data_IF_011154298621
#
_entry.id   IF_011154298621
#
_cell.length_a   1.000
_cell.length_b   1.000
_cell.length_c   1.000
_cell.angle_alpha   90.00
_cell.angle_beta   90.00
_cell.angle_gamma   90.00
#
_symmetry.space_group_name_H-M   'P 1'
#
loop_
_entity.id
_entity.type
_entity.pdbx_description
1 polymer ?
#
# COMPACT_ATOMS: atom_id res chain seq x y z
N UNK A 1 2.02 -23.84 -19.55
CA UNK A 1 0.94 -24.29 -19.04
C UNK A 1 0.16 -23.14 -18.44
N UNK A 2 -1.23 -23.26 -18.63
CA UNK A 2 -1.67 -22.32 -17.89
C UNK A 2 -2.15 -23.32 -16.82
N UNK A 3 -1.81 -22.60 -15.03
CA UNK A 3 -2.18 -22.93 -14.11
C UNK A 3 -3.89 -23.25 -13.82
N UNK A 4 -4.23 -24.52 -14.30
CA UNK A 4 -5.43 -24.94 -13.79
C UNK A 4 -5.82 -23.49 -12.53
N UNK A 5 -7.36 -22.48 -12.72
CA UNK A 5 -7.85 -21.73 -12.18
C UNK A 5 -8.93 -22.44 -11.31
N UNK A 6 -8.14 -22.57 -10.09
CA UNK A 6 -8.91 -23.47 -9.12
C UNK A 6 -9.43 -22.63 -6.83
N UNK A 7 -10.26 -21.82 -7.81
CA UNK A 7 -11.37 -21.30 -6.77
C UNK A 7 -11.93 -20.31 -7.48
N UNK A 8 -13.12 -20.00 -7.34
CA UNK A 8 -13.67 -18.94 -7.50
C UNK A 8 -13.64 -17.77 -5.93
N UNK A 9 -12.31 -17.15 -6.02
CA UNK A 9 -12.78 -16.07 -5.12
C UNK A 9 -13.67 -15.29 -4.99
N UNK A 10 -14.52 -14.81 -4.45
CA UNK A 10 -15.20 -13.78 -4.25
C UNK A 10 -14.34 -11.92 -3.92
N UNK A 11 -14.62 -11.14 -4.79
CA UNK A 11 -14.18 -9.70 -4.57
C UNK A 11 -15.12 -8.92 -4.28
N UNK A 12 -15.26 -8.38 -3.15
CA UNK A 12 -15.40 -6.92 -2.84
C UNK A 12 -15.05 -5.85 -3.24
N UNK A 13 -15.32 -4.31 -3.67
CA UNK A 13 -14.76 -3.31 -3.84
C UNK A 13 -15.50 -2.20 -2.56
N UNK A 14 -14.58 -1.56 -2.38
CA UNK A 14 -15.09 -0.15 -1.55
C UNK A 14 -14.21 0.96 -2.43
N UNK A 15 -14.14 2.14 -2.53
CA UNK A 15 -14.40 3.31 -3.55
C UNK A 15 -14.23 4.31 -2.58
N UNK A 16 -13.39 5.60 -2.78
CA UNK A 16 -13.31 6.97 -1.97
C UNK A 16 -14.36 7.87 -2.41
N UNK A 17 -14.84 8.94 -2.21
CA UNK A 17 -15.37 10.16 -2.82
C UNK A 17 -14.20 10.56 -3.88
N UNK A 18 -14.57 10.92 -4.58
CA UNK A 18 -13.66 12.27 -6.04
C UNK A 18 -13.28 13.02 -5.21
N UNK A 19 -11.60 13.33 -5.27
CA UNK A 19 -10.52 13.75 -4.71
C UNK A 19 -9.91 14.67 -5.88
N UNK A 20 -9.53 15.83 -5.39
CA UNK A 20 -8.44 16.73 -6.16
C UNK A 20 -9.03 18.21 -5.75
N UNK A 21 -7.91 19.19 -6.14
CA UNK A 21 -7.86 20.25 -6.06
C UNK A 21 -8.82 21.18 -7.08
N UNK A 22 -8.77 20.57 -8.22
CA UNK A 22 -9.31 21.02 -9.40
C UNK A 22 -11.11 20.58 -10.00
N UNK A 23 -10.49 20.35 -11.86
CA UNK A 23 -11.30 19.90 -12.44
C UNK A 23 -11.10 18.45 -12.52
N UNK A 24 -9.63 18.15 -12.52
CA UNK A 24 -8.99 16.74 -12.59
C UNK A 24 -9.19 16.28 -10.97
N UNK A 25 -10.01 14.73 -11.13
CA UNK A 25 -10.09 13.99 -9.74
C UNK A 25 -9.79 12.99 -9.86
N UNK A 26 -9.74 11.91 -8.84
CA UNK A 26 -9.37 10.89 -8.48
C UNK A 26 -10.25 10.27 -7.44
N UNK A 27 -10.50 8.62 -7.74
CA UNK A 27 -10.58 8.30 -6.25
C UNK A 27 -9.72 6.93 -6.26
N UNK A 28 -9.42 6.88 -4.51
CA UNK A 28 -8.73 5.62 -4.49
C UNK A 28 -10.06 4.52 -4.19
N UNK A 29 -9.76 2.83 -5.12
CA UNK A 29 -10.58 1.92 -5.08
C UNK A 29 -9.78 0.61 -4.31
N UNK A 30 -10.12 -0.16 -3.92
CA UNK A 30 -10.03 -1.35 -2.94
C UNK A 30 -10.60 -2.52 -3.30
N UNK A 31 -10.09 -3.26 -3.79
CA UNK A 31 -10.22 -4.95 -4.68
C UNK A 31 -9.74 -5.64 -3.30
N UNK A 32 -10.81 -5.97 -2.55
CA UNK A 32 -10.64 -7.47 -1.98
C UNK A 32 -11.19 -8.76 -1.85
N UNK A 33 -10.39 -9.28 -1.26
CA UNK A 33 -11.12 -11.01 -1.36
C UNK A 33 -11.77 -11.02 0.26
N UNK A 34 -13.07 -10.93 1.02
CA UNK A 34 -14.23 -11.13 1.92
C UNK A 34 -13.61 -12.43 2.63
N UNK A 35 -13.24 -13.41 1.67
CA UNK A 35 -12.84 -14.78 1.95
C UNK A 35 -11.45 -14.75 2.99
N UNK A 36 -11.25 -13.40 3.29
CA UNK A 36 -9.46 -13.08 3.76
C UNK A 36 -9.81 -12.01 4.49
N UNK A 37 -10.84 -11.29 4.08
CA UNK A 37 -10.77 -9.75 5.24
C UNK A 37 -11.72 -9.50 5.15
N UNK A 38 -12.32 -8.53 6.45
CA UNK A 38 -13.19 -7.89 6.26
C UNK A 38 -13.31 -6.35 6.76
N UNK A 39 -13.84 -5.90 5.91
CA UNK A 39 -14.12 -4.28 6.00
C UNK A 39 -14.62 -3.73 6.91
N UNK A 40 -13.79 -3.17 8.40
CA UNK A 40 -14.77 -2.90 9.31
C UNK A 40 -14.84 -1.45 9.93
N UNK A 41 -14.31 -0.54 8.75
CA UNK A 41 -14.24 0.86 9.24
C UNK A 41 -13.45 1.38 7.65
N UNK A 42 -13.82 2.61 7.41
CA UNK A 42 -13.23 3.27 6.76
C UNK A 42 -14.02 5.12 6.89
N UNK A 43 -12.99 5.80 6.47
CA UNK A 43 -13.52 7.33 6.64
C UNK A 43 -12.03 7.88 5.50
N UNK A 44 -12.76 9.31 4.72
CA UNK A 44 -11.72 10.08 4.37
C UNK A 44 -11.43 11.10 5.26
N UNK A 45 -10.21 10.74 5.03
CA UNK A 45 -9.31 12.33 6.47
C UNK A 45 -9.65 13.85 5.28
N UNK A 46 -10.13 14.57 6.66
CA UNK A 46 -10.95 15.53 6.85
C UNK A 46 -9.86 17.12 5.98
N UNK A 47 -8.44 16.71 6.59
CA UNK A 47 -7.60 17.90 5.77
C UNK A 47 -7.79 19.25 6.28
N UNK A 48 -8.07 19.44 7.45
CA UNK A 48 -8.73 20.69 8.05
C UNK A 48 -7.91 20.91 9.33
N UNK A 49 -6.30 21.05 9.92
CA UNK A 49 -5.54 20.92 10.71
C UNK A 49 -5.33 22.85 10.45
N UNK A 50 -5.32 23.17 12.06
CA UNK A 50 -5.61 24.41 11.92
C UNK A 50 -4.35 24.82 11.55
N UNK A 51 -4.03 25.62 10.68
CA UNK A 51 -2.28 25.75 9.88
C UNK A 51 -1.84 25.66 9.47
N UNK A 52 -2.58 23.93 8.93
CA UNK A 52 -1.93 23.44 7.55
C UNK A 52 -2.91 22.88 6.55
N UNK A 53 -4.49 23.63 6.95
CA UNK A 53 -5.56 23.78 6.27
C UNK A 53 -5.30 23.03 4.88
N UNK A 54 -5.87 22.03 4.02
CA UNK A 54 -5.94 21.70 2.98
C UNK A 54 -4.20 21.47 2.11
N UNK A 55 -4.00 19.94 3.12
CA UNK A 55 -2.29 20.01 3.01
C UNK A 55 -2.40 19.02 1.74
N UNK A 56 -3.51 17.93 1.07
CA UNK A 56 -3.21 17.06 0.58
C UNK A 56 -4.26 17.45 -1.00
N UNK A 57 -3.82 17.28 -2.06
CA UNK A 57 -4.56 17.31 -3.79
C UNK A 57 -5.74 16.18 -3.45
N UNK A 58 -5.15 15.34 -2.61
CA UNK A 58 -6.40 14.02 -2.40
C UNK A 58 -6.19 13.47 -0.91
N UNK A 59 -7.15 14.10 -0.30
CA UNK A 59 -7.49 13.50 1.17
C UNK A 59 -7.32 12.12 1.43
N UNK A 60 -6.13 11.53 2.17
CA UNK A 60 -5.86 9.71 2.40
C UNK A 60 -7.32 9.09 3.01
N UNK A 61 -7.99 7.89 2.38
CA UNK A 61 -9.23 7.64 2.10
C UNK A 61 -8.44 6.38 3.19
N UNK A 62 -9.15 6.49 4.36
CA UNK A 62 -8.32 4.96 5.05
C UNK A 62 -9.34 4.38 5.84
N UNK A 63 -8.81 3.01 5.55
CA UNK A 63 -9.57 1.40 5.87
C UNK A 63 -8.72 0.60 6.67
N UNK A 64 -10.01 0.52 7.39
CA UNK A 64 -9.69 -0.90 8.57
C UNK A 64 -10.01 -2.33 8.52
N UNK A 65 -9.31 -2.95 8.18
CA UNK A 65 -9.59 -4.46 7.92
C UNK A 65 -9.38 -5.39 9.32
N UNK A 66 -10.39 -6.49 9.46
CA UNK A 66 -10.18 -7.92 10.18
C UNK A 66 -9.33 -8.62 8.94
N UNK A 67 -8.53 -9.43 9.41
CA UNK A 67 -7.73 -10.20 8.78
C UNK A 67 -7.79 -11.54 9.31
N UNK A 68 -8.09 -12.69 8.68
CA UNK A 68 -8.89 -13.67 9.43
C UNK A 68 -7.58 -14.95 8.75
N UNK A 69 -6.44 -14.63 8.10
CA UNK A 69 -5.57 -15.85 8.05
C UNK A 69 -4.06 -15.51 8.12
N UNK A 70 -3.61 -13.87 8.79
CA UNK A 70 -2.47 -13.42 9.09
C UNK A 70 -2.45 -13.25 10.44
N UNK A 71 -1.02 -13.21 11.14
CA UNK A 71 -0.66 -13.42 12.28
C UNK A 71 -1.50 -11.81 12.92
N UNK A 72 -1.10 -10.90 11.69
CA UNK A 72 -1.96 -9.74 12.30
C UNK A 72 -3.11 -9.97 11.85
N UNK A 73 -4.36 -9.16 13.05
CA UNK A 73 -5.77 -9.94 12.76
C UNK A 73 -6.55 -8.42 12.80
N UNK A 74 -6.12 -7.10 12.76
CA UNK A 74 -6.36 -5.68 12.65
C UNK A 74 -5.10 -5.14 12.03
N UNK A 75 -6.09 -4.24 9.95
CA UNK A 75 -5.05 -3.65 9.33
C UNK A 75 -5.74 -2.45 9.25
N UNK A 76 -4.80 -1.49 9.40
CA UNK A 76 -4.99 -0.17 8.74
C UNK A 76 -4.72 0.08 7.77
N UNK A 77 -4.97 0.44 6.40
CA UNK A 77 -4.32 0.81 5.13
C UNK A 77 -4.76 2.33 5.11
N UNK A 78 -3.68 2.90 4.72
CA UNK A 78 -3.57 4.30 4.33
C UNK A 78 -3.11 4.44 2.76
N UNK A 79 -3.98 4.90 1.84
CA UNK A 79 -3.46 4.46 0.23
C UNK A 79 -2.62 6.25 0.24
N UNK A 80 -2.42 6.18 -0.38
CA UNK A 80 -1.46 8.05 -0.99
C UNK A 80 -1.14 7.74 -2.32
N UNK A 81 -2.06 8.97 -2.88
CA UNK A 81 -1.33 9.39 -4.49
C UNK A 81 -0.39 10.91 -4.14
N UNK A 82 0.21 11.28 -4.32
CA UNK A 82 1.22 12.79 -3.83
C UNK A 82 1.03 12.92 -4.59
N UNK A 83 0.10 14.59 -4.69
CA UNK A 83 0.57 15.53 -6.27
C UNK A 83 1.95 15.56 -6.30
N UNK A 84 2.70 15.28 -7.60
CA UNK A 84 4.24 15.51 -7.88
C UNK A 84 4.77 16.42 -7.12
N UNK A 85 4.29 17.82 -7.40
CA UNK A 85 5.36 19.25 -7.33
C UNK A 85 4.56 19.41 -5.46
N UNK A 86 4.17 18.78 -4.79
CA UNK A 86 3.68 19.13 -3.60
C UNK A 86 4.15 17.69 -2.85
N UNK A 87 5.28 16.69 -3.27
CA UNK A 87 5.19 15.53 -2.69
C UNK A 87 5.98 15.62 -1.59
N UNK A 88 6.45 16.61 -0.88
CA UNK A 88 7.50 16.90 -0.13
C UNK A 88 6.64 16.98 1.13
N UNK A 89 5.77 18.16 0.88
CA UNK A 89 5.02 18.34 1.93
C UNK A 89 3.93 17.16 2.35
N UNK A 90 2.91 16.72 0.91
CA UNK A 90 1.97 15.48 1.46
C UNK A 90 2.54 14.52 2.14
N UNK A 91 3.82 14.32 1.96
CA UNK A 91 4.56 13.34 2.51
C UNK A 91 4.71 13.12 4.12
N UNK A 92 4.91 14.64 4.91
CA UNK A 92 5.40 15.20 5.74
C UNK A 92 4.22 15.12 6.44
N UNK A 93 3.26 15.64 5.94
CA UNK A 93 1.81 15.00 6.72
C UNK A 93 1.33 14.12 6.61
N UNK A 94 1.64 13.28 6.42
CA UNK A 94 1.21 11.85 6.71
C UNK A 94 1.42 11.42 7.80
N UNK A 95 2.36 12.05 8.53
CA UNK A 95 2.42 11.55 10.16
C UNK A 95 1.72 12.23 10.75
N UNK A 96 1.00 13.55 10.23
CA UNK A 96 -0.36 13.56 11.33
C UNK A 96 -1.80 13.12 10.72
N UNK A 97 -1.68 12.53 9.81
CA UNK A 97 -2.65 11.19 9.32
C UNK A 97 -2.42 10.14 10.09
N UNK A 98 -1.37 9.51 9.93
CA UNK A 98 -0.67 8.39 11.36
C UNK A 98 -1.45 9.08 12.77
N UNK A 99 -1.48 9.84 13.41
CA UNK A 99 -1.53 10.29 14.63
C UNK A 99 -3.28 10.29 14.61
N UNK A 100 -3.89 11.29 13.57
CA UNK A 100 -4.72 11.01 13.64
C UNK A 100 -5.50 9.74 13.81
N UNK A 101 -5.25 8.42 12.97
CA UNK A 101 -5.85 7.19 12.69
C UNK A 101 -5.22 6.58 14.20
N UNK A 102 -3.66 6.67 14.54
CA UNK A 102 -3.55 6.24 15.94
C UNK A 102 -4.76 6.18 16.77
N UNK A 103 -4.73 6.97 17.16
CA UNK A 103 -5.45 7.85 18.19
C UNK A 103 -7.00 7.33 17.67
N UNK A 104 -7.44 7.79 16.89
CA UNK A 104 -8.89 7.11 16.07
C UNK A 104 -9.03 6.05 16.73
N UNK A 105 -8.21 4.97 16.42
CA UNK A 105 -8.94 3.84 16.06
C UNK A 105 -7.79 2.53 17.68
N UNK A 106 -6.92 3.23 18.36
CA UNK A 106 -6.56 3.08 19.60
C UNK A 106 -5.27 1.54 18.63
N UNK A 107 -4.73 1.56 17.85
CA UNK A 107 -3.82 0.34 17.00
C UNK A 107 -2.51 0.87 16.55
N UNK A 108 -1.44 0.23 16.41
CA UNK A 108 -0.54 0.38 15.50
C UNK A 108 -0.28 -0.12 14.07
N UNK A 109 -1.22 -0.71 14.10
CA UNK A 109 -0.90 -2.02 13.32
C UNK A 109 -1.29 -1.05 11.67
N UNK A 110 -0.81 -0.26 11.19
CA UNK A 110 -0.34 0.71 10.21
C UNK A 110 0.43 0.95 9.08
N UNK A 111 -0.07 0.44 7.70
CA UNK A 111 0.44 0.15 6.40
C UNK A 111 0.26 1.24 5.84
N UNK A 112 0.83 2.40 5.52
CA UNK A 112 0.88 3.48 4.69
C UNK A 112 1.48 3.20 3.40
N UNK A 113 0.94 3.16 2.08
CA UNK A 113 1.06 2.43 0.22
C UNK A 113 0.26 3.44 -0.41
N UNK A 114 1.04 3.75 -1.91
CA UNK A 114 0.75 3.95 -2.87
C UNK A 114 1.29 4.97 -4.18
N UNK A 115 1.61 5.86 -4.52
CA UNK A 115 2.20 6.68 -5.40
C UNK A 115 2.54 7.74 -4.63
N UNK A 116 3.92 7.61 -3.92
CA UNK A 116 4.50 8.85 -3.04
C UNK A 116 5.49 9.87 -3.60
N UNK A 117 5.58 9.60 -5.25
CA UNK A 117 6.74 10.09 -6.02
C UNK A 117 7.85 10.72 -5.11
N UNK A 118 8.26 9.61 -4.49
CA UNK A 118 9.29 9.75 -3.28
C UNK A 118 10.66 9.81 -3.77
N UNK A 119 10.82 10.12 -4.88
CA UNK A 119 12.12 9.85 -5.83
C UNK A 119 12.59 10.81 -7.06
N UNK A 120 13.30 10.58 -7.68
CA UNK A 120 13.37 11.45 -9.25
C UNK A 120 13.84 13.46 -8.41
N UNK A 121 12.85 13.67 -9.38
CA UNK A 121 12.69 15.23 -9.55
C UNK A 121 11.93 15.74 -8.49
N UNK A 122 10.96 15.13 -8.11
CA UNK A 122 10.01 15.57 -6.94
C UNK A 122 10.40 14.79 -5.65
N UNK A 123 11.58 14.23 -4.70
CA UNK A 123 11.96 14.65 -3.35
C UNK A 123 13.29 13.99 -3.72
N UNK A 124 14.28 14.68 -3.61
CA UNK A 124 15.65 14.47 -3.12
C UNK A 124 16.00 14.09 -1.81
N UNK A 125 17.29 13.62 -2.00
CA UNK A 125 17.76 12.52 -0.51
C UNK A 125 17.76 13.40 0.44
N UNK A 126 17.90 14.73 0.42
CA UNK A 126 17.93 16.24 1.27
C UNK A 126 17.00 16.30 2.19
N UNK A 127 15.74 16.07 1.18
CA UNK A 127 14.36 16.44 1.34
C UNK A 127 13.51 15.34 2.28
N UNK A 128 13.98 14.15 1.83
CA UNK A 128 13.42 12.81 2.10
C UNK A 128 13.85 12.71 3.47
N UNK A 129 15.19 13.06 3.95
CA UNK A 129 16.03 12.76 5.41
C UNK A 129 15.04 13.97 6.67
N UNK A 130 14.16 14.83 5.98
CA UNK A 130 13.07 15.90 6.33
C UNK A 130 11.83 15.47 6.77
N UNK A 131 11.61 14.39 6.16
CA UNK A 131 10.09 14.23 6.83
C UNK A 131 9.96 13.16 7.58
N UNK A 132 8.95 13.45 8.48
CA UNK A 132 8.64 12.60 9.72
C UNK A 132 8.72 11.51 9.53
N UNK A 133 7.39 10.88 8.58
CA UNK A 133 7.49 9.50 8.59
C UNK A 133 8.57 8.66 8.18
N UNK A 134 9.97 9.49 7.48
CA UNK A 134 10.95 8.86 7.01
C UNK A 134 11.78 9.18 8.50
N UNK A 135 12.10 10.21 8.65
CA UNK A 135 13.04 10.15 9.65
C UNK A 135 13.08 9.33 11.28
N UNK A 136 11.69 9.49 11.39
CA UNK A 136 11.28 8.26 12.64
C UNK A 136 11.48 6.67 12.59
N UNK A 137 12.20 5.98 13.48
CA UNK A 137 12.69 4.80 13.11
C UNK A 137 11.51 3.76 13.03
N UNK A 138 10.68 3.89 13.84
CA UNK A 138 9.13 3.27 13.84
C UNK A 138 8.81 3.13 12.57
N UNK A 139 8.75 4.12 11.71
CA UNK A 139 8.35 3.80 10.20
C UNK A 139 9.39 3.24 9.31
N UNK A 140 8.93 2.25 9.24
CA UNK A 140 9.95 0.90 8.12
C UNK A 140 9.21 0.65 6.74
N UNK A 141 10.13 1.90 6.28
CA UNK A 141 9.88 1.56 4.47
C UNK A 141 10.13 0.18 3.81
N UNK A 142 9.66 -0.16 3.54
CA UNK A 142 9.73 -2.01 3.02
C UNK A 142 10.34 -1.64 1.06
N UNK A 143 9.64 -1.00 0.52
CA UNK A 143 10.38 -0.56 -0.85
C UNK A 143 11.53 0.39 -0.82
N UNK A 144 12.61 -0.11 -0.62
CA UNK A 144 14.19 0.94 -0.78
C UNK A 144 14.26 1.80 -1.89
N UNK A 145 15.09 3.04 -1.62
CA UNK A 145 15.38 4.15 -2.21
C UNK A 145 15.74 4.00 -3.70
N UNK A 146 16.25 2.70 -4.23
CA UNK A 146 16.90 2.51 -5.34
C UNK A 146 16.23 1.55 -6.29
N UNK A 147 14.74 1.12 -6.02
CA UNK A 147 13.91 -0.17 -6.42
C UNK A 147 13.25 0.81 -7.61
N UNK A 148 13.30 0.17 -9.06
CA UNK A 148 12.71 1.06 -9.59
C UNK A 148 11.04 -0.11 -9.92
N UNK A 149 9.89 1.20 -9.64
CA UNK A 149 8.63 0.91 -9.83
C UNK A 149 8.35 1.59 -10.69
N UNK A 150 8.65 1.74 -11.44
CA UNK A 150 8.52 2.64 -12.73
C UNK A 150 8.29 1.41 -14.12
N UNK A 151 7.06 1.71 -15.21
CA UNK A 151 7.33 0.81 -16.30
C UNK A 151 8.04 1.83 -17.60
N UNK A 152 8.43 2.85 -17.63
CA UNK A 152 8.84 3.73 -18.29
C UNK A 152 10.60 2.94 -18.36
N UNK A 153 11.04 3.18 -19.75
CA UNK A 153 12.87 2.95 -20.10
C UNK A 153 13.35 4.32 -19.70
N UNK A 154 12.85 5.08 -19.62
CA UNK A 154 13.97 6.74 -19.10
C UNK A 154 13.67 6.89 -17.93
N UNK A 155 13.58 6.17 -16.81
CA UNK A 155 13.85 6.31 -15.33
C UNK A 155 14.28 5.00 -14.55
N UNK A 156 14.11 5.17 -13.50
CA UNK A 156 14.06 4.17 -12.68
C UNK A 156 14.06 4.39 -11.23
N UNK A 157 12.40 5.14 -11.12
CA UNK A 157 12.81 6.55 -10.09
C UNK A 157 11.93 5.32 -8.64
N UNK A 158 12.06 5.49 -7.95
CA UNK A 158 11.51 4.55 -6.49
C UNK A 158 10.13 5.45 -5.70
N UNK A 159 8.93 5.55 -7.09
CA UNK A 159 7.77 6.32 -6.85
C UNK A 159 7.14 6.03 -5.74
N UNK A 160 6.63 4.36 -5.64
CA UNK A 160 5.64 4.08 -4.93
C UNK A 160 6.01 3.31 -3.91
N UNK A 161 5.61 3.21 -2.69
CA UNK A 161 6.14 2.74 -1.54
C UNK A 161 5.20 1.96 -0.72
N UNK A 162 5.86 1.32 0.23
CA UNK A 162 5.14 0.58 1.78
C UNK A 162 5.90 0.85 2.65
N UNK A 163 4.73 1.24 3.71
CA UNK A 163 5.79 1.60 4.68
C UNK A 163 4.95 1.51 5.85
N UNK A 164 5.22 0.65 7.27
CA UNK A 164 4.69 0.24 7.86
C UNK A 164 5.26 0.38 9.61
N UNK A 165 4.25 1.11 10.56
CA UNK A 165 4.56 1.04 11.86
C UNK A 165 4.65 0.34 12.92
N UNK A 166 5.71 0.42 13.48
CA UNK A 166 6.10 -0.20 14.62
C UNK A 166 6.97 -1.95 14.02
N UNK A 167 7.63 -2.26 15.18
CA UNK A 167 8.04 -3.53 15.08
C UNK A 167 7.10 -4.90 14.88
N UNK A 168 6.10 -5.28 15.68
CA UNK A 168 4.74 -5.36 15.17
C UNK A 168 4.34 -5.67 14.38
N UNK A 169 4.89 -4.95 13.42
CA UNK A 169 3.89 -4.79 11.96
C UNK A 169 5.23 -5.64 10.98
N UNK A 170 6.45 -4.82 11.41
CA UNK A 170 7.54 -5.14 10.62
C UNK A 170 7.76 -6.50 10.34
N UNK A 171 7.59 -7.61 11.92
CA UNK A 171 7.42 -8.87 12.18
C UNK A 171 6.28 -9.17 11.63
N UNK A 172 4.90 -8.96 10.98
CA UNK A 172 4.13 -9.58 10.57
C UNK A 172 4.10 -9.47 9.07
N UNK A 173 5.22 -8.84 8.32
CA UNK A 173 5.37 -8.97 6.88
C UNK A 173 6.66 -9.71 6.68
N UNK A 174 6.42 -10.78 5.33
CA UNK A 174 7.24 -11.81 5.04
C UNK A 174 8.32 -11.30 4.82
N UNK A 175 9.92 -11.81 5.16
CA UNK A 175 10.87 -10.90 5.26
C UNK A 175 11.12 -11.19 3.66
N UNK A 176 11.64 -9.82 2.91
CA UNK A 176 11.99 -9.82 1.54
C UNK A 176 10.86 -10.24 0.74
N UNK A 177 10.01 -10.09 0.85
CA UNK A 177 8.43 -9.99 -0.26
C UNK A 177 7.87 -8.97 -0.56
N UNK A 178 8.64 -7.81 0.10
CA UNK A 178 8.22 -6.82 -0.14
C UNK A 178 8.86 -5.88 -1.32
N UNK A 179 8.20 -6.38 -3.04
CA UNK A 179 8.99 -5.95 -3.81
C UNK A 179 8.28 -5.19 -4.92
N UNK A 180 8.22 -4.42 -6.25
CA UNK A 180 7.59 -4.36 -7.37
C UNK A 180 7.17 -4.92 -8.27
N UNK A 181 6.01 -5.50 -8.74
CA UNK A 181 5.66 -6.30 -9.50
C UNK A 181 5.67 -6.04 -10.78
N UNK A 182 6.94 -6.51 -11.85
CA UNK A 182 7.29 -6.17 -12.87
C UNK A 182 6.52 -6.61 -13.98
N UNK A 183 5.14 -6.28 -14.25
CA UNK A 183 4.56 -7.15 -15.54
C UNK A 183 5.26 -7.09 -16.28
N UNK A 184 5.84 -6.16 -17.18
CA UNK A 184 6.56 -5.96 -18.46
C UNK A 184 6.77 -7.69 -18.19
N UNK A 185 8.11 -7.83 -17.80
CA UNK A 185 9.03 -8.80 -17.17
C UNK A 185 8.27 -10.11 -17.35
N UNK A 186 6.98 -10.02 -16.42
CA UNK A 186 6.29 -11.22 -15.41
C UNK A 186 5.56 -12.28 -17.12
N UNK A 187 4.87 -11.27 -17.98
CA UNK A 187 4.34 -11.36 -19.05
C UNK A 187 4.51 -11.12 -20.45
N UNK A 188 6.07 -11.32 -20.22
CA UNK A 188 7.07 -10.62 -21.50
C UNK A 188 6.24 -9.47 -22.32
N UNK A 189 5.63 -8.96 -21.81
CA UNK A 189 4.70 -7.00 -22.78
C UNK A 189 6.47 -6.61 -23.27
N UNK A 190 6.31 -6.13 -24.53
CA UNK A 190 7.01 -4.77 -24.95
C UNK A 190 6.54 -3.55 -23.95
N UNK A 191 7.27 -2.52 -24.38
CA UNK A 191 7.19 -1.29 -23.50
C UNK A 191 6.03 -0.70 -24.05
N UNK A 192 5.78 -0.54 -25.16
CA UNK A 192 4.87 0.01 -25.67
C UNK A 192 3.24 -0.45 -25.11
N UNK A 193 3.40 -2.04 -24.42
CA UNK A 193 2.12 -2.91 -24.37
C UNK A 193 2.08 -2.52 -22.91
N UNK A 194 3.14 -2.37 -21.84
CA UNK A 194 3.39 -2.25 -20.87
C UNK A 194 2.86 -1.15 -20.30
N UNK A 195 3.04 -0.08 -20.93
CA UNK A 195 2.61 1.54 -20.73
C UNK A 195 1.15 1.65 -21.52
N UNK A 196 0.33 0.48 -21.69
CA UNK A 196 -0.78 0.87 -22.17
C UNK A 196 -1.78 0.07 -20.86
N UNK A 197 -1.13 -0.74 -19.95
CA UNK A 197 -1.64 -1.00 -18.86
C UNK A 197 -1.35 -0.10 -17.67
N UNK A 198 -0.24 0.27 -17.91
CA UNK A 198 0.64 1.66 -16.60
C UNK A 198 1.56 2.17 -16.80
N UNK A 199 2.08 3.22 -16.23
CA UNK A 199 3.23 3.51 -16.12
C UNK A 199 3.89 3.48 -14.77
N UNK A 200 3.40 3.13 -14.05
CA UNK A 200 3.68 2.17 -12.57
C UNK A 200 3.97 0.84 -12.45
N UNK A 201 4.38 0.20 -11.92
CA UNK A 201 4.42 -0.93 -11.26
C UNK A 201 3.45 -1.33 -9.90
N UNK A 202 2.88 -2.13 -9.79
CA UNK A 202 2.08 -2.47 -8.71
C UNK A 202 3.11 -2.61 -7.53
N UNK A 203 3.40 -2.07 -6.23
CA UNK A 203 3.81 -2.72 -4.88
C UNK A 203 3.09 -3.58 -4.24
N UNK A 204 4.01 -4.97 -4.07
CA UNK A 204 3.64 -6.02 -3.38
C UNK A 204 4.28 -6.12 -1.70
N UNK A 205 3.54 -6.82 -0.86
CA UNK A 205 3.73 -7.26 0.09
C UNK A 205 3.16 -8.75 1.12
N UNK A 206 3.79 -9.00 1.17
CA UNK A 206 2.62 -10.77 2.03
C UNK A 206 3.20 -10.86 3.69
N UNK A 207 2.03 -10.53 4.01
CA UNK A 207 1.82 -10.92 5.56
C UNK A 207 1.96 -12.45 6.16
N UNK A 208 2.38 -12.69 7.17
CA UNK A 208 2.50 -13.63 7.70
C UNK A 208 1.97 -14.83 8.04
N UNK A 209 1.43 -15.90 8.05
CA UNK A 209 0.07 -16.78 7.94
C UNK A 209 -0.14 -17.19 9.94
N UNK A 210 -1.12 -17.05 9.94
CA UNK A 210 -0.77 -17.50 11.32
C UNK A 210 -1.01 -18.91 11.05
N UNK A 211 0.14 -19.86 12.38
CA UNK A 211 0.02 -21.28 11.79
C UNK A 211 -1.37 -22.12 12.85
N UNK A 212 -1.80 -23.10 11.88
CA UNK A 212 -2.62 -23.48 12.60
C UNK A 212 -2.56 -24.52 14.00
N UNK A 213 -3.07 -24.39 14.74
CA UNK A 213 -3.06 -24.66 16.04
C UNK A 213 -2.81 -26.27 16.34
N UNK A 214 -2.08 -26.83 17.06
CA UNK A 214 -1.20 -28.18 16.75
C UNK A 214 -2.32 -29.97 16.97
N UNK A 215 -3.39 -29.11 17.43
CA UNK A 215 -4.51 -29.79 17.41
C UNK A 215 -5.81 -30.38 16.38
N UNK A 216 -5.59 -29.61 14.97
CA UNK A 216 -6.38 -29.94 14.32
C UNK A 216 -5.22 -30.30 12.65
N UNK A 217 -5.10 -31.66 12.81
CA UNK A 217 -4.26 -32.37 11.32
C UNK A 217 -5.15 -33.16 10.76
N UNK A 218 -6.02 -33.00 9.40
CA UNK A 218 -6.54 -33.55 8.24
C UNK A 218 -5.10 -33.94 8.07
N UNK A 219 -5.22 -35.67 7.22
CA UNK A 219 -4.45 -36.10 6.41
C UNK A 219 -4.00 -35.52 5.45
N UNK A 220 -3.08 -35.57 5.28
CA UNK A 220 -1.90 -35.17 4.63
C UNK A 220 -2.97 -34.64 3.03
N UNK A 221 -2.82 -33.99 2.23
CA UNK A 221 -2.96 -33.56 1.07
C UNK A 221 -2.13 -32.42 0.57
N UNK A 222 -1.40 -32.26 -0.25
CA UNK A 222 -0.28 -31.84 -1.14
C UNK A 222 -1.18 -30.33 -1.04
N UNK A 223 -0.95 -29.11 -0.39
CA UNK A 223 -1.43 -27.82 -0.46
C UNK A 223 -0.76 -27.39 -1.34
N UNK A 224 -1.13 -26.20 -2.08
CA UNK A 224 -1.01 -25.53 -2.95
C UNK A 224 -0.93 -24.46 -1.90
N UNK A 225 0.02 -23.39 -2.28
CA UNK A 225 0.46 -22.46 -1.21
C UNK A 225 -0.55 -21.50 -1.96
N UNK A 226 -1.78 -20.88 -0.60
CA UNK A 226 -2.37 -19.51 -1.43
C UNK A 226 -1.93 -18.36 -0.38
N UNK A 227 -2.03 -17.46 -1.60
CA UNK A 227 -1.23 -16.37 -0.81
C UNK A 227 -1.88 -15.08 -0.42
N UNK A 228 -2.19 -14.21 0.14
CA UNK A 228 -2.46 -13.25 1.02
C UNK A 228 -1.77 -11.92 0.37
N UNK A 229 -2.00 -11.63 -1.01
CA UNK A 229 -1.68 -10.87 -1.41
C UNK A 229 -2.75 -9.03 -1.07
N UNK A 230 -1.94 -7.90 -0.66
CA UNK A 230 -2.10 -6.96 -0.55
C UNK A 230 -1.99 -6.50 -1.91
N UNK A 231 -3.00 -5.93 -3.27
CA UNK A 231 -2.58 -5.43 -4.36
C UNK A 231 -2.96 -4.05 -4.35
N UNK A 232 -2.66 -3.13 -4.08
CA UNK A 232 -2.93 -2.06 -4.48
C UNK A 232 -2.85 -0.91 -6.08
N UNK A 233 -3.31 -0.95 -6.98
CA UNK A 233 -3.37 -0.15 -7.97
C UNK A 233 -3.41 0.65 -7.81
N UNK A 234 -3.21 2.25 -7.74
CA UNK A 234 -3.55 3.15 -7.51
C UNK A 234 -3.28 4.14 -9.34
N UNK A 235 -4.70 4.59 -9.84
CA UNK A 235 -4.97 5.20 -11.54
C UNK A 235 -5.29 6.98 -10.89
#
# INVERSE_FOLDING_TARGET
MIKKYTKTHHYTLEISTRLGRGNYKEQFMFLYRDDLVDLIGSYQYKDNEPGDEDAFAREPYVLRFRCHKTVLKDLVLIPVHTKPEDSVKELDELYDVFQNVKKKWETDNIMILGDFNADGNYVSEKQMKKIRIRNDKKFHWLIADDVDTTASVNNDNTYDRIVVYGDDMLDAVVPGSAEPFNFQKAYKLKVENALKVSDHYPVEVELKRESPRPNQQPKRKRTCKKQVQVEITMK
#
